data_IF_677986802723
#
_entry.id   IF_677986802723
#
_cell.length_a   1.000
_cell.length_b   1.000
_cell.length_c   1.000
_cell.angle_alpha   90.00
_cell.angle_beta   90.00
_cell.angle_gamma   90.00
#
_symmetry.space_group_name_H-M   'P 1'
#
loop_
_entity.id
_entity.type
_entity.pdbx_description
1 polymer ?
#
# COMPACT_ATOMS: atom_id res chain seq x y z
N UNK A 1 -51.39 6.46 12.76
CA UNK A 1 -50.30 7.55 13.37
C UNK A 1 -49.23 6.60 12.96
N UNK A 2 -49.30 5.53 13.60
CA UNK A 2 -47.66 4.25 13.54
C UNK A 2 -46.93 4.32 12.17
N UNK A 3 -47.75 4.10 11.12
CA UNK A 3 -47.48 3.76 10.01
C UNK A 3 -46.59 5.07 9.34
N UNK A 4 -47.01 6.26 9.63
CA UNK A 4 -45.40 6.97 8.84
C UNK A 4 -44.73 7.29 9.71
N UNK A 5 -45.15 6.95 11.27
CA UNK A 5 -43.60 7.40 11.60
C UNK A 5 -42.76 5.86 11.69
N UNK A 6 -42.95 5.07 11.24
CA UNK A 6 -42.17 4.04 10.82
C UNK A 6 -41.41 3.78 9.61
N UNK A 7 -42.61 4.57 8.21
CA UNK A 7 -42.14 5.05 7.24
C UNK A 7 -40.71 6.17 7.44
N UNK A 8 -40.66 6.88 7.98
CA UNK A 8 -39.99 7.96 7.75
C UNK A 8 -38.94 7.67 8.81
N UNK A 9 -38.66 6.73 9.63
CA UNK A 9 -37.89 6.31 10.01
C UNK A 9 -36.82 5.13 9.13
N UNK A 10 -37.50 4.77 8.39
CA UNK A 10 -36.95 3.51 7.28
C UNK A 10 -35.94 4.37 6.59
N UNK A 11 -36.62 5.87 6.04
CA UNK A 11 -36.07 6.70 4.94
C UNK A 11 -34.99 7.39 5.53
N UNK A 12 -35.18 7.98 6.97
CA UNK A 12 -33.63 8.09 7.43
C UNK A 12 -32.55 7.52 8.08
N UNK A 13 -32.96 5.95 8.11
CA UNK A 13 -31.50 5.21 8.00
C UNK A 13 -30.82 4.48 7.00
N UNK A 14 -31.99 4.75 5.81
CA UNK A 14 -31.36 4.71 4.31
C UNK A 14 -30.41 5.87 4.10
N UNK A 15 -31.06 6.88 4.25
CA UNK A 15 -30.33 8.16 3.88
C UNK A 15 -28.72 8.53 4.49
N UNK A 16 -28.79 7.96 6.65
CA UNK A 16 -28.08 8.01 6.62
C UNK A 16 -26.45 6.75 6.56
N UNK A 17 -26.87 6.01 5.95
CA UNK A 17 -26.04 4.64 5.93
C UNK A 17 -25.33 5.04 4.10
N UNK A 18 -26.38 5.73 3.73
CA UNK A 18 -25.81 6.40 2.14
C UNK A 18 -24.84 7.30 2.31
N UNK A 19 -24.40 8.07 3.15
CA UNK A 19 -23.80 8.95 3.78
C UNK A 19 -22.75 8.98 4.06
N UNK A 20 -22.82 8.05 5.52
CA UNK A 20 -21.86 7.24 5.79
C UNK A 20 -20.75 6.57 4.76
N UNK A 21 -21.50 5.73 4.05
CA UNK A 21 -20.86 5.10 2.83
C UNK A 21 -20.55 5.88 1.87
N UNK A 22 -20.66 7.27 1.28
CA UNK A 22 -20.11 7.95 0.56
C UNK A 22 -18.62 8.75 1.35
N UNK A 23 -19.15 8.96 2.80
CA UNK A 23 -17.54 9.26 3.75
C UNK A 23 -16.82 8.30 3.38
N UNK A 24 -17.00 7.30 4.04
CA UNK A 24 -15.62 6.05 3.83
C UNK A 24 -15.26 5.83 2.52
N UNK A 25 -15.94 5.98 1.82
CA UNK A 25 -15.47 5.97 0.06
C UNK A 25 -14.55 7.26 -0.17
N UNK A 26 -14.97 8.05 0.11
CA UNK A 26 -14.08 9.70 0.13
C UNK A 26 -12.70 9.11 0.89
N UNK A 27 -12.68 9.01 2.16
CA UNK A 27 -11.88 8.63 3.28
C UNK A 27 -10.76 8.19 2.43
N UNK A 28 -11.24 6.67 2.70
CA UNK A 28 -10.04 5.72 1.53
C UNK A 28 -9.46 6.12 0.16
N UNK A 29 -9.86 6.98 -0.28
CA UNK A 29 -9.32 7.43 -1.38
C UNK A 29 -8.48 8.39 -1.09
N UNK A 30 -8.47 9.52 -0.19
CA UNK A 30 -7.62 10.84 0.13
C UNK A 30 -6.68 9.86 0.78
N UNK A 31 -6.88 9.12 2.19
CA UNK A 31 -5.48 7.64 2.76
C UNK A 31 -5.02 7.67 1.29
N UNK A 32 -5.16 6.89 0.12
CA UNK A 32 -4.39 5.95 -0.77
C UNK A 32 -3.85 7.33 -1.41
N UNK A 33 -4.26 8.06 -2.01
CA UNK A 33 -3.72 9.33 -3.11
C UNK A 33 -2.88 10.06 -1.90
N UNK A 34 -2.87 10.29 -0.49
CA UNK A 34 -1.94 11.11 0.43
C UNK A 34 -1.13 10.03 0.33
N UNK A 35 -0.83 8.70 0.63
CA UNK A 35 0.28 7.68 0.59
C UNK A 35 0.78 7.52 -0.62
N UNK A 36 0.48 7.80 -1.96
CA UNK A 36 1.08 7.86 -3.14
C UNK A 36 2.18 9.21 -3.17
N UNK A 37 1.82 10.11 -2.88
CA UNK A 37 2.02 11.29 -2.60
C UNK A 37 3.01 11.47 -1.73
N UNK A 38 3.42 10.51 -0.47
CA UNK A 38 4.11 9.98 0.50
C UNK A 38 5.32 9.51 -0.04
N UNK A 39 5.16 8.25 -0.72
CA UNK A 39 5.64 7.60 -1.33
C UNK A 39 6.77 8.42 -2.46
N UNK A 40 6.00 8.95 -3.06
CA UNK A 40 7.00 9.82 -4.52
C UNK A 40 7.50 10.50 -4.18
N UNK A 41 7.49 11.53 -2.98
CA UNK A 41 7.99 12.13 -2.58
C UNK A 41 9.57 11.68 -1.95
N UNK A 42 9.09 10.66 -1.21
CA UNK A 42 10.24 9.91 -0.87
C UNK A 42 11.44 9.33 -1.57
N UNK A 43 10.55 9.12 -2.74
CA UNK A 43 11.63 8.13 -4.04
C UNK A 43 12.49 9.21 -4.67
N UNK A 44 11.53 10.80 -4.76
CA UNK A 44 11.88 11.63 -5.50
C UNK A 44 13.58 12.68 -4.25
N UNK A 45 13.59 12.67 -3.07
CA UNK A 45 14.57 12.69 -1.99
C UNK A 45 15.46 11.75 -2.25
N UNK A 46 15.19 10.81 -2.18
CA UNK A 46 16.20 9.83 -2.07
C UNK A 46 17.12 9.23 -3.36
N UNK A 47 16.40 9.38 -4.63
CA UNK A 47 16.80 9.51 -5.93
C UNK A 47 17.71 10.70 -6.40
N UNK A 48 17.06 12.10 -6.16
CA UNK A 48 17.25 13.04 -6.55
C UNK A 48 17.63 13.13 -8.27
N UNK A 49 16.25 12.37 -8.96
CA UNK A 49 16.46 12.38 -10.17
C UNK A 49 15.42 12.95 -10.84
N UNK A 50 15.39 13.79 -12.05
CA UNK A 50 13.96 14.28 -12.23
C UNK A 50 13.23 13.41 -12.77
N UNK A 51 13.48 12.21 -13.67
CA UNK A 51 12.25 11.32 -14.49
C UNK A 51 12.01 10.77 -13.17
N UNK A 52 11.44 10.59 -12.30
CA UNK A 52 10.70 9.70 -11.59
C UNK A 52 9.29 10.17 -10.81
N UNK A 53 9.44 11.72 -11.54
CA UNK A 53 8.10 12.51 -11.31
C UNK A 53 7.38 12.05 -12.68
N UNK A 54 7.79 11.26 -13.19
CA UNK A 54 6.71 10.90 -14.27
C UNK A 54 5.54 9.83 -13.28
N UNK A 55 6.01 9.11 -12.20
CA UNK A 55 4.64 8.89 -11.22
C UNK A 55 4.31 9.35 -10.74
N UNK A 56 4.16 10.81 -10.61
CA UNK A 56 3.32 11.62 -10.48
C UNK A 56 1.91 11.66 -11.56
N UNK A 57 2.38 11.25 -12.75
CA UNK A 57 1.12 11.61 -13.78
C UNK A 57 0.09 10.20 -13.36
N UNK A 58 0.75 9.14 -12.87
CA UNK A 58 -0.13 8.05 -12.53
C UNK A 58 -1.00 8.74 -11.15
N UNK A 59 -0.74 9.66 -10.36
CA UNK A 59 -1.46 10.40 -9.20
C UNK A 59 -2.16 11.25 -9.95
N UNK A 60 -2.04 11.61 -10.94
CA UNK A 60 -3.04 13.05 -11.92
C UNK A 60 -3.98 11.74 -12.15
N UNK A 61 -3.81 10.68 -12.82
CA UNK A 61 -5.08 10.01 -13.40
C UNK A 61 -5.77 9.29 -12.26
N UNK A 62 -5.17 9.00 -11.20
CA UNK A 62 -5.86 8.22 -9.59
C UNK A 62 -6.77 9.86 -9.26
N UNK A 63 -6.30 10.78 -9.32
CA UNK A 63 -7.13 12.08 -9.06
C UNK A 63 -8.76 12.31 -10.00
N UNK A 64 -8.28 12.29 -11.05
CA UNK A 64 -9.27 12.78 -12.52
C UNK A 64 -10.36 11.27 -12.35
N UNK A 65 -10.44 9.91 -12.24
CA UNK A 65 -10.82 9.04 -11.62
C UNK A 65 -11.29 9.04 -10.10
N UNK A 66 -11.03 9.69 -9.06
CA UNK A 66 -11.26 10.07 -7.87
C UNK A 66 -12.90 10.95 -7.85
N UNK A 67 -12.46 12.08 -8.88
CA UNK A 67 -13.65 12.96 -9.09
C UNK A 67 -14.49 12.26 -9.69
N UNK A 68 -14.26 11.84 -10.94
CA UNK A 68 -15.46 11.30 -11.89
C UNK A 68 -16.11 10.40 -10.95
N UNK A 69 -15.60 9.38 -10.47
CA UNK A 69 -16.56 8.51 -9.53
C UNK A 69 -16.80 8.66 -8.52
N UNK A 70 -16.92 10.01 -7.24
CA UNK A 70 -17.62 10.58 -6.75
C UNK A 70 -18.58 11.46 -7.25
N UNK A 71 -18.66 12.08 -8.50
CA UNK A 71 -19.54 13.08 -9.02
C UNK A 71 -20.26 12.21 -9.80
N UNK A 72 -20.15 11.34 -10.53
CA UNK A 72 -21.11 10.39 -11.22
C UNK A 72 -21.54 9.04 -10.83
N UNK A 73 -20.86 8.55 -9.78
CA UNK A 73 -21.58 7.02 -9.48
C UNK A 73 -21.93 7.36 -8.14
N UNK A 74 -21.72 8.66 -7.10
CA UNK A 74 -22.02 8.65 -5.80
C UNK A 74 -21.47 7.30 -4.87
N UNK A 75 -20.23 7.43 -5.51
CA UNK A 75 -19.26 6.57 -4.15
C UNK A 75 -19.09 5.11 -4.72
N UNK A 76 -19.85 4.74 -5.67
CA UNK A 76 -20.18 3.23 -6.14
C UNK A 76 -19.06 2.98 -7.27
N UNK A 77 -17.70 2.08 -7.35
CA UNK A 77 -17.19 1.67 -7.63
C UNK A 77 -17.51 0.71 -8.47
N UNK A 78 -16.36 0.63 -9.88
CA UNK A 78 -16.59 -0.42 -11.31
C UNK A 78 -16.79 -2.07 -10.61
N UNK A 79 -17.57 -2.38 -11.03
CA UNK A 79 -17.30 -3.69 -10.77
C UNK A 79 -16.28 -5.00 -10.72
N UNK A 80 -15.76 -4.56 -11.47
CA UNK A 80 -14.89 -5.68 -12.19
C UNK A 80 -13.24 -5.14 -11.55
N UNK A 81 -12.93 -4.18 -11.70
CA UNK A 81 -11.48 -3.26 -11.47
C UNK A 81 -12.21 -1.89 -10.76
N UNK A 82 -11.81 -1.95 -9.29
CA UNK A 82 -10.96 -1.27 -8.33
C UNK A 82 -9.90 -0.14 -8.94
N UNK A 83 -10.30 0.50 -9.81
CA UNK A 83 -9.51 1.46 -10.76
C UNK A 83 -8.22 2.46 -9.84
N UNK A 84 -9.06 2.56 -8.90
CA UNK A 84 -8.10 3.35 -7.70
C UNK A 84 -7.56 2.44 -7.08
N UNK A 85 -7.27 1.32 -6.29
CA UNK A 85 -6.31 0.26 -5.95
C UNK A 85 -5.24 0.08 -7.07
N UNK A 86 -5.66 -0.36 -8.29
CA UNK A 86 -5.04 -0.66 -9.45
C UNK A 86 -4.01 0.74 -9.90
N UNK A 87 -4.27 1.82 -9.46
CA UNK A 87 -3.64 2.56 -9.76
C UNK A 87 -2.53 3.23 -8.71
N UNK A 88 -3.19 3.38 -7.27
CA UNK A 88 -2.50 3.16 -6.49
C UNK A 88 -1.24 2.01 -6.29
N UNK A 89 -0.93 0.86 -6.70
CA UNK A 89 -0.05 0.04 -6.84
C UNK A 89 0.37 -0.19 -7.91
N UNK A 90 0.02 0.35 -8.85
CA UNK A 90 1.08 1.25 -10.68
C UNK A 90 2.18 2.23 -9.58
N UNK A 91 1.38 3.06 -9.03
CA UNK A 91 2.26 4.05 -8.70
C UNK A 91 3.57 3.21 -7.57
N UNK A 92 3.19 2.97 -6.48
CA UNK A 92 3.72 2.56 -5.39
C UNK A 92 4.61 1.48 -5.52
N UNK A 93 4.44 0.36 -6.28
CA UNK A 93 4.80 -0.84 -6.42
C UNK A 93 6.22 -0.57 -6.95
N UNK A 94 5.95 0.17 -8.18
CA UNK A 94 7.44 0.57 -8.86
C UNK A 94 8.30 1.41 -8.11
N UNK A 95 7.92 2.46 -7.39
CA UNK A 95 8.27 3.64 -6.27
C UNK A 95 9.54 2.67 -5.05
N UNK A 96 8.63 1.45 -4.62
CA UNK A 96 9.31 0.55 -4.19
C UNK A 96 10.30 -0.58 -4.19
N UNK A 97 10.08 -0.78 -5.45
CA UNK A 97 11.55 -1.44 -6.50
C UNK A 97 12.71 -0.64 -6.31
N UNK A 98 12.34 0.69 -6.60
CA UNK A 98 13.71 1.61 -7.02
C UNK A 98 14.36 1.97 -5.96
N UNK A 99 13.96 2.00 -4.65
CA UNK A 99 14.37 2.47 -2.94
C UNK A 99 15.10 0.98 -2.77
N UNK A 100 14.18 -0.24 -3.24
CA UNK A 100 15.05 -1.33 -2.57
C UNK A 100 16.36 -1.77 -3.43
N UNK A 101 16.19 -1.39 -4.75
CA UNK A 101 17.71 -1.94 -5.75
C UNK A 101 18.37 -0.96 -5.16
N UNK A 102 17.87 0.55 -4.78
CA UNK A 102 19.46 1.45 -4.19
C UNK A 102 19.80 1.08 -3.01
N UNK A 103 18.77 0.24 -2.45
CA UNK A 103 19.42 -0.05 -0.49
C UNK A 103 20.23 -1.17 -1.27
N UNK A 104 20.53 -1.97 -2.20
CA UNK A 104 20.92 -2.93 -2.83
C UNK A 104 22.38 -2.48 -2.83
N UNK A 105 22.44 -1.53 -3.86
CA UNK A 105 23.62 -0.75 -4.52
C UNK A 105 24.35 -0.29 -3.35
N UNK A 106 24.12 0.76 -2.16
CA UNK A 106 24.33 1.01 -1.03
C UNK A 106 25.66 -0.50 -0.47
N UNK A 107 24.50 -1.48 -0.11
CA UNK A 107 25.48 -2.28 0.78
C UNK A 107 26.78 -2.91 -0.06
N UNK A 108 26.07 -3.20 -1.43
CA UNK A 108 27.55 -3.89 -2.32
C UNK A 108 28.70 -2.54 -2.18
N UNK A 109 28.45 -1.61 -2.62
CA UNK A 109 29.61 -1.00 -1.80
C UNK A 109 30.30 -0.51 -0.69
N UNK A 110 29.92 -0.63 0.28
CA UNK A 110 30.12 -1.28 1.51
C UNK A 110 31.14 -2.33 1.90
N UNK A 111 30.32 -3.07 0.90
CA UNK A 111 31.39 -4.81 1.05
C UNK A 111 32.56 -4.47 0.31
N UNK A 112 32.68 -3.86 -0.86
CA UNK A 112 33.68 -3.70 -1.68
C UNK A 112 34.52 -3.02 -0.98
N UNK A 113 34.09 -1.85 -0.27
CA UNK A 113 35.08 -0.80 0.56
C UNK A 113 35.59 -1.40 1.58
N UNK A 114 35.16 -2.44 2.63
CA UNK A 114 35.29 -3.35 3.59
C UNK A 114 36.70 -4.50 3.35
N UNK A 115 36.25 -4.44 2.08
CA UNK A 115 37.61 -5.86 0.89
C UNK A 115 38.92 -5.32 0.61
N UNK A 116 38.80 -3.71 0.84
CA UNK A 116 40.20 -3.08 0.59
C UNK A 116 40.82 -2.25 1.51
N UNK A 117 39.63 -2.41 2.66
CA UNK A 117 40.56 -1.81 3.73
C UNK A 117 40.58 -2.32 4.46
N UNK A 118 42.05 -3.15 4.77
CA UNK A 118 42.37 -3.58 6.72
C UNK A 118 41.75 -2.90 7.87
N UNK A 119 41.55 -3.42 8.47
CA UNK A 119 41.14 -3.33 10.13
C UNK A 119 41.11 -1.58 10.22
N UNK A 120 39.99 -0.60 10.40
CA UNK A 120 39.88 0.02 11.65
C UNK A 120 38.49 -0.56 12.34
N UNK A 121 38.17 -0.91 13.19
CA UNK A 121 37.26 -1.14 15.04
C UNK A 121 37.41 0.55 15.12
N UNK A 122 36.45 0.91 14.83
CA UNK A 122 35.70 1.99 15.67
C UNK A 122 34.84 1.62 16.92
N UNK A 123 34.70 1.79 17.90
CA UNK A 123 34.41 1.39 18.92
C UNK A 123 32.69 1.85 19.59
N UNK A 124 31.51 1.02 19.73
CA UNK A 124 30.38 1.51 19.94
C UNK A 124 30.20 2.12 21.31
N UNK A 125 29.77 3.38 21.10
CA UNK A 125 29.92 4.43 22.50
C UNK A 125 28.98 5.93 22.19
N UNK A 126 28.02 5.82 21.93
CA UNK A 126 27.53 6.97 21.52
C UNK A 126 25.90 7.07 21.66
N UNK A 127 24.72 7.02 22.60
CA UNK A 127 23.94 7.37 22.70
C UNK A 127 23.17 8.64 22.11
N UNK A 128 22.38 8.29 20.79
CA UNK A 128 22.56 9.50 19.87
C UNK A 128 20.40 9.67 20.12
N UNK A 129 20.26 9.93 20.86
CA UNK A 129 18.63 10.43 20.56
C UNK A 129 18.30 11.35 19.46
N UNK A 130 19.26 11.43 18.77
CA UNK A 130 18.27 12.00 17.12
C UNK A 130 17.31 11.21 16.70
N UNK A 131 15.89 11.04 16.21
CA UNK A 131 15.16 10.39 15.82
C UNK A 131 15.65 10.12 14.31
N UNK A 132 17.06 10.03 14.02
CA UNK A 132 17.48 9.90 12.64
C UNK A 132 16.33 8.39 12.28
N UNK A 133 15.42 8.46 11.81
CA UNK A 133 14.75 7.01 10.99
C UNK A 133 15.77 7.21 10.02
N UNK A 134 16.53 5.95 10.31
CA UNK A 134 17.35 5.25 8.85
C UNK A 134 16.44 5.34 7.52
N UNK A 135 17.59 5.32 6.45
CA UNK A 135 16.80 5.39 5.39
C UNK A 135 16.17 4.18 4.94
N UNK A 136 16.71 2.85 5.73
CA UNK A 136 16.30 1.47 5.66
C UNK A 136 14.79 1.09 6.19
N UNK A 137 14.61 2.38 7.67
CA UNK A 137 13.30 2.53 8.14
C UNK A 137 11.92 2.97 7.52
N UNK A 138 12.46 4.13 6.86
CA UNK A 138 11.11 4.74 5.96
C UNK A 138 11.00 3.38 5.10
N UNK A 139 11.76 3.01 4.45
CA UNK A 139 11.62 1.81 3.19
C UNK A 139 10.56 1.06 4.01
N UNK A 140 10.64 0.01 5.23
CA UNK A 140 10.40 -1.16 5.96
C UNK A 140 9.11 -0.29 6.08
N UNK A 141 8.94 0.63 6.72
CA UNK A 141 7.31 1.71 7.19
C UNK A 141 6.57 1.54 5.96
N UNK A 142 6.76 2.05 4.63
CA UNK A 142 6.73 2.36 3.19
C UNK A 142 6.28 1.07 2.85
N UNK A 143 6.88 -0.04 2.82
CA UNK A 143 6.48 -1.73 2.55
C UNK A 143 5.30 -1.99 3.67
N UNK A 144 5.25 -1.73 4.85
CA UNK A 144 4.19 -2.36 5.78
C UNK A 144 2.93 -1.59 5.36
N UNK A 145 3.18 -0.38 5.37
CA UNK A 145 2.16 0.74 4.87
C UNK A 145 1.31 0.05 3.97
N UNK A 146 2.13 -0.17 2.68
CA UNK A 146 1.70 -0.58 1.94
C UNK A 146 0.29 -1.42 1.77
N UNK A 147 0.58 -2.43 2.22
CA UNK A 147 -0.04 -3.85 2.32
C UNK A 147 -1.54 -3.86 3.42
N UNK A 148 -0.86 -2.36 4.42
CA UNK A 148 -1.50 -2.62 5.35
C UNK A 148 -2.75 -1.44 5.03
N UNK A 149 -2.49 -0.54 4.25
CA UNK A 149 -3.79 -0.03 3.07
C UNK A 149 -4.08 -0.55 2.68
N UNK A 150 -3.91 -1.54 1.95
CA UNK A 150 -4.48 -2.56 1.24
C UNK A 150 -6.30 -3.09 1.60
N UNK A 151 -5.23 -3.79 2.93
CA UNK A 151 -6.05 -4.46 4.05
C UNK A 151 -7.34 -3.38 4.65
N UNK A 152 -7.14 -2.40 5.04
CA UNK A 152 -7.59 -1.69 5.53
C UNK A 152 -8.77 -0.62 4.62
N UNK A 153 -8.23 -0.32 3.97
CA UNK A 153 -8.98 0.36 2.65
C UNK A 153 -10.30 -0.26 2.49
N UNK A 154 -9.91 -1.78 1.87
CA UNK A 154 -11.11 -2.36 1.12
C UNK A 154 -11.94 -3.11 2.46
N UNK A 155 -11.23 -3.24 3.90
CA UNK A 155 -12.23 -3.37 5.10
C UNK A 155 -13.15 -2.48 5.51
N UNK A 156 -13.04 -0.95 4.92
CA UNK A 156 -13.42 0.43 5.32
C UNK A 156 -15.00 0.46 4.18
N UNK A 157 -14.32 -0.35 3.08
CA UNK A 157 -15.40 0.13 1.83
C UNK A 157 -16.54 -0.81 2.88
N UNK A 158 -17.84 0.08 2.48
CA UNK A 158 -18.98 -0.40 3.22
C UNK A 158 -19.47 -2.00 2.23
N UNK A 159 -19.85 -2.88 3.15
CA UNK A 159 -19.78 -4.12 2.48
C UNK A 159 -21.35 -4.45 2.64
N UNK A 160 -22.26 -5.30 1.78
CA UNK A 160 -23.78 -5.47 1.73
C UNK A 160 -23.82 -6.31 3.07
N UNK A 161 -24.88 -6.54 2.94
CA UNK A 161 -25.82 -7.37 4.21
C UNK A 161 -24.49 -9.06 4.27
N UNK A 162 -23.01 -8.18 5.13
CA UNK A 162 -22.27 -9.93 5.22
C UNK A 162 -22.34 -9.78 6.50
N UNK A 163 -22.88 -11.10 6.82
CA UNK A 163 -22.76 -11.85 8.28
C UNK A 163 -21.38 -11.68 8.95
N UNK A 164 -21.89 -11.52 10.36
CA UNK A 164 -20.15 -11.31 11.29
C UNK A 164 -19.50 -12.25 10.74
N UNK A 165 -19.89 -13.48 10.99
CA UNK A 165 -18.66 -14.81 10.91
C UNK A 165 -18.21 -14.42 9.41
N UNK A 166 -18.39 -13.95 7.83
CA UNK A 166 -18.25 -14.26 7.00
C UNK A 166 -17.21 -13.31 6.78
N UNK A 167 -17.87 -11.65 7.91
CA UNK A 167 -16.67 -10.67 8.11
C UNK A 167 -15.37 -11.09 8.63
N UNK A 168 -15.63 -11.86 9.55
CA UNK A 168 -14.28 -12.27 10.18
C UNK A 168 -13.10 -13.36 9.55
N UNK A 169 -13.80 -14.14 8.82
CA UNK A 169 -12.87 -15.14 7.97
C UNK A 169 -12.52 -14.42 6.96
N UNK A 170 -13.05 -13.66 6.50
CA UNK A 170 -12.64 -12.75 5.53
C UNK A 170 -11.27 -11.64 5.63
N UNK A 171 -11.27 -10.96 7.26
CA UNK A 171 -10.26 -10.56 7.63
C UNK A 171 -8.99 -11.74 7.48
N UNK A 172 -9.48 -12.55 8.58
CA UNK A 172 -8.58 -13.31 8.65
C UNK A 172 -7.60 -14.07 7.43
N UNK A 173 -8.65 -14.41 6.50
CA UNK A 173 -7.74 -14.48 4.51
C UNK A 173 -6.87 -13.92 4.62
N UNK A 174 -7.05 -11.88 4.85
CA UNK A 174 -6.76 -11.09 4.29
C UNK A 174 -4.76 -11.01 5.07
N UNK A 175 -5.63 -11.20 6.17
CA UNK A 175 -4.41 -10.87 7.18
C UNK A 175 -3.05 -11.98 6.74
N UNK A 176 -3.58 -13.26 6.52
CA UNK A 176 -2.73 -13.95 6.25
C UNK A 176 -1.89 -14.18 4.58
N UNK A 177 -2.79 -14.16 3.81
CA UNK A 177 -2.29 -12.75 2.91
C UNK A 177 -1.33 -12.23 3.38
N UNK A 178 -1.58 -11.34 4.09
CA UNK A 178 -0.69 -9.89 4.63
C UNK A 178 0.34 -10.38 4.81
N UNK A 179 0.87 -11.60 5.71
CA UNK A 179 1.72 -12.06 6.46
C UNK A 179 2.80 -12.77 4.85
N UNK A 180 1.99 -13.55 3.93
CA UNK A 180 2.79 -13.88 3.03
C UNK A 180 3.73 -12.88 2.42
N UNK A 181 3.06 -12.01 1.91
CA UNK A 181 3.28 -10.69 1.66
C UNK A 181 4.73 -10.02 2.26
N UNK A 182 4.34 -9.89 3.08
CA UNK A 182 5.57 -9.55 4.09
C UNK A 182 6.80 -10.63 4.67
N UNK A 183 6.32 -11.78 4.63
CA UNK A 183 7.38 -13.02 4.97
C UNK A 183 8.29 -13.12 3.42
N UNK A 184 7.49 -12.83 1.93
CA UNK A 184 8.44 -12.26 0.76
C UNK A 184 9.41 -11.27 0.79
N UNK A 185 9.11 -10.31 1.53
CA UNK A 185 10.14 -9.03 1.88
C UNK A 185 11.27 -9.30 2.53
N UNK A 186 11.18 -10.01 3.64
CA UNK A 186 11.75 -10.42 4.68
C UNK A 186 13.07 -11.20 4.09
N UNK A 187 12.94 -11.89 2.93
CA UNK A 187 13.65 -12.58 2.19
C UNK A 187 14.85 -11.37 1.35
N UNK A 188 14.35 -10.52 1.24
CA UNK A 188 15.38 -9.13 0.70
C UNK A 188 16.81 -8.79 1.65
N UNK A 189 16.47 -8.96 2.77
CA UNK A 189 17.40 -8.73 4.03
C UNK A 189 18.03 -9.96 4.40
N UNK A 190 17.99 -11.54 3.65
CA UNK A 190 18.98 -12.11 3.72
C UNK A 190 20.00 -11.75 2.62
N UNK A 191 21.63 -12.06 3.53
CA UNK A 191 22.73 -11.48 3.08
C UNK A 191 23.25 -12.23 1.52
N UNK A 192 22.80 -13.26 1.03
CA UNK A 192 23.02 -14.38 -0.08
C UNK A 192 22.10 -13.34 -0.66
N UNK A 193 21.27 -12.99 -0.93
CA UNK A 193 20.09 -12.62 -1.74
C UNK A 193 20.69 -11.43 -2.09
N UNK A 194 20.74 -10.21 -1.25
CA UNK A 194 21.43 -9.01 -1.12
C UNK A 194 23.01 -9.41 -2.31
N UNK A 195 23.36 -10.46 -2.54
CA UNK A 195 24.63 -10.65 -3.43
C UNK A 195 24.40 -11.38 -5.02
N UNK A 196 23.13 -11.29 -5.04
CA UNK A 196 22.84 -11.72 -6.47
C UNK A 196 21.57 -10.86 -6.86
N UNK A 197 21.83 -9.81 -7.79
CA UNK A 197 20.52 -8.78 -8.58
C UNK A 197 19.56 -9.61 -8.94
N UNK A 198 20.31 -10.96 -9.48
CA UNK A 198 18.99 -11.91 -10.43
C UNK A 198 18.00 -11.98 -9.24
N UNK A 199 18.23 -12.92 -8.18
CA UNK A 199 17.65 -13.24 -7.58
C UNK A 199 16.60 -12.54 -6.73
N UNK A 200 17.03 -10.62 -6.23
CA UNK A 200 16.64 -9.60 -5.99
C UNK A 200 15.33 -9.53 -6.92
N UNK A 201 15.64 -9.33 -8.42
CA UNK A 201 14.57 -8.85 -9.15
C UNK A 201 13.36 -10.37 -9.16
N UNK A 202 13.29 -11.32 -9.36
CA UNK A 202 12.69 -12.68 -9.08
C UNK A 202 11.96 -12.36 -7.72
N UNK A 203 12.39 -11.98 -6.85
CA UNK A 203 11.54 -12.31 -5.76
C UNK A 203 10.45 -10.46 -6.01
N UNK A 204 11.15 -9.56 -6.34
CA UNK A 204 10.49 -8.52 -6.35
C UNK A 204 9.21 -9.04 -7.55
N UNK A 205 10.04 -9.41 -8.41
CA UNK A 205 8.24 -10.01 -9.34
C UNK A 205 7.68 -10.54 -8.83
N UNK A 206 7.99 -11.73 -8.11
CA UNK A 206 6.87 -12.40 -7.51
C UNK A 206 5.74 -11.69 -6.40
N UNK A 207 6.67 -11.28 -5.56
CA UNK A 207 5.95 -10.14 -4.75
C UNK A 207 4.75 -9.07 -5.41
N UNK A 208 4.75 -8.45 -6.17
CA UNK A 208 4.12 -7.72 -7.41
C UNK A 208 3.01 -8.50 -7.72
N UNK A 209 3.25 -9.86 -8.29
CA UNK A 209 2.03 -10.72 -8.68
C UNK A 209 1.25 -10.91 -7.43
N UNK A 210 1.79 -11.17 -6.00
CA UNK A 210 1.20 -11.57 -4.53
C UNK A 210 0.60 -10.26 -4.69
N UNK A 211 1.25 -9.18 -4.50
CA UNK A 211 0.21 -7.68 -4.70
C UNK A 211 -1.09 -7.41 -5.02
N UNK A 212 -0.97 -7.79 -6.55
CA UNK A 212 -2.21 -8.38 -7.84
C UNK A 212 -2.87 -9.16 -7.41
N UNK A 213 -2.55 -9.94 -7.00
CA UNK A 213 -3.72 -10.89 -6.49
C UNK A 213 -4.15 -10.83 -5.03
N UNK A 214 -3.72 -10.20 -4.11
CA UNK A 214 -4.36 -10.01 -3.05
C UNK A 214 -5.61 -8.84 -3.66
N UNK A 215 -5.22 -7.83 -4.41
CA UNK A 215 -5.81 -7.15 -4.93
C UNK A 215 -7.27 -7.46 -5.47
N UNK A 216 -6.54 -8.83 -6.73
CA UNK A 216 -8.12 -8.91 -7.43
C UNK A 216 -8.72 -9.67 -6.51
N UNK A 217 -8.22 -10.59 -5.44
CA UNK A 217 -8.94 -11.49 -4.56
C UNK A 217 -9.82 -11.30 -3.55
N UNK A 218 -9.60 -9.89 -3.11
CA UNK A 218 -10.01 -9.22 -2.37
C UNK A 218 -11.41 -8.37 -3.50
N UNK A 219 -11.48 -8.21 -4.56
CA UNK A 219 -12.33 -7.83 -5.39
C UNK A 219 -13.32 -9.27 -5.68
N UNK A 220 -12.94 -10.49 -6.47
CA UNK A 220 -14.06 -11.52 -6.73
C UNK A 220 -14.74 -12.16 -5.62
N UNK A 221 -14.39 -11.77 -3.94
CA UNK A 221 -15.06 -12.51 -2.73
C UNK A 221 -15.87 -11.98 -2.36
N UNK A 222 -16.86 -11.13 -2.60
CA UNK A 222 -17.62 -10.58 -1.93
C UNK A 222 -19.45 -11.69 -2.94
N UNK A 223 -19.53 -12.14 -1.80
CA UNK A 223 -21.11 -12.51 -2.27
C UNK A 223 -21.80 -11.70 -2.70
N UNK A 224 -22.65 -11.34 -3.94
CA UNK A 224 -23.63 -10.84 -4.77
C UNK A 224 -24.82 -10.70 -3.72
#
# INVERSE_FOLDING_TARGET
>A
MSASSEMKSSTLARDLCQVFSVFFAILVRLVLAAFCVLTVVVVVDKRQDERFWALTAILILLFIEGVHTVVKRRGQERKWVCLCFACYLLASVPSIWLLELEKLGKFKSKIAETNTSSVQSSLPGGLSTTFQLDSDDIIFILENCLVFLLILCRWLLPKGEITRDQLSQLLFVFIGMASDVMELFQLFEEDKILNDKYMTYVILTVWTISLCQVSRMALLNIPR
#
